data_IF_597385352486
#
_entry.id   IF_597385352486
#
_cell.length_a   1.000
_cell.length_b   1.000
_cell.length_c   1.000
_cell.angle_alpha   90.00
_cell.angle_beta   90.00
_cell.angle_gamma   90.00
#
_symmetry.space_group_name_H-M   'P 1'
#
loop_
_entity.id
_entity.type
_entity.pdbx_description
1 polymer ?
#
# COMPACT_ATOMS: atom_id res chain seq x y z
N UNK A 1 -4.38 -10.52 -11.91
CA UNK A 1 -4.74 -8.64 -11.98
C UNK A 1 -4.56 -8.56 -10.75
N UNK A 2 -3.63 -7.25 -10.58
CA UNK A 2 -3.47 -5.84 -9.73
C UNK A 2 -4.78 -5.51 -9.99
N UNK A 3 -5.22 -4.76 -8.08
CA UNK A 3 -6.25 -4.37 -7.97
C UNK A 3 -5.44 -2.59 -7.12
N UNK A 4 -5.67 -1.52 -8.00
CA UNK A 4 -5.41 -0.33 -7.31
C UNK A 4 -6.39 0.33 -6.95
N UNK A 5 -6.46 0.27 -5.46
CA UNK A 5 -7.33 0.62 -4.10
C UNK A 5 -6.61 2.00 -3.93
N UNK A 6 -7.53 2.46 -3.64
CA UNK A 6 -7.18 4.11 -3.34
C UNK A 6 -7.83 4.29 -1.95
N UNK A 7 -7.97 4.25 -0.79
CA UNK A 7 -8.63 4.26 0.62
C UNK A 7 -9.69 5.46 0.77
N UNK A 8 -8.33 6.22 0.60
CA UNK A 8 -9.52 7.84 0.97
C UNK A 8 -10.04 8.54 0.08
N UNK A 9 -10.01 8.06 -1.23
CA UNK A 9 -10.89 8.48 -2.13
C UNK A 9 -12.24 7.53 -1.81
N UNK A 10 -12.25 6.48 -1.85
CA UNK A 10 -13.60 5.35 -1.66
C UNK A 10 -14.06 5.69 -0.27
N UNK A 11 -13.55 6.89 0.78
CA UNK A 11 -14.25 7.17 1.53
C UNK A 11 -14.73 8.38 1.32
N UNK A 12 -14.08 9.21 1.28
CA UNK A 12 -14.50 10.92 0.28
C UNK A 12 -15.50 10.41 -0.87
N UNK A 13 -15.76 9.51 -1.64
CA UNK A 13 -16.36 9.33 -2.80
C UNK A 13 -18.23 8.45 -2.15
N UNK A 14 -17.82 8.31 -1.21
CA UNK A 14 -18.86 7.39 0.01
C UNK A 14 -19.23 6.26 -0.36
N UNK A 15 -18.23 5.78 -1.04
CA UNK A 15 -18.61 3.84 -1.25
C UNK A 15 -18.16 3.01 -0.26
N UNK A 16 -17.42 4.23 0.72
CA UNK A 16 -17.56 3.70 2.77
C UNK A 16 -17.94 4.82 3.01
N UNK A 17 -18.57 4.78 4.17
CA UNK A 17 -18.96 5.86 5.22
C UNK A 17 -17.67 6.09 5.92
N UNK A 18 -16.99 4.98 6.57
CA UNK A 18 -15.70 5.01 7.38
C UNK A 18 -14.74 4.14 6.28
N UNK A 19 -12.80 4.45 6.95
CA UNK A 19 -12.17 3.45 6.74
C UNK A 19 -12.11 2.19 7.34
N UNK A 20 -12.57 2.32 8.67
CA UNK A 20 -12.90 0.63 9.25
C UNK A 20 -13.64 -0.49 8.44
N UNK A 21 -14.44 0.50 7.43
CA UNK A 21 -15.64 -0.19 7.25
C UNK A 21 -14.68 -1.11 5.19
N UNK A 22 -13.80 -0.64 4.99
CA UNK A 22 -12.79 -0.94 3.82
C UNK A 22 -12.76 -2.25 3.79
N UNK A 23 -13.29 -3.34 2.75
CA UNK A 23 -12.38 -4.19 2.42
C UNK A 23 -11.16 -5.00 2.11
N UNK A 24 -10.06 -3.42 2.54
CA UNK A 24 -9.13 -3.87 1.82
C UNK A 24 -8.02 -5.16 2.27
N UNK A 25 -7.78 -5.32 3.55
CA UNK A 25 -7.51 -6.72 3.83
C UNK A 25 -8.37 -7.63 3.87
N UNK A 26 -9.63 -7.96 4.02
CA UNK A 26 -10.29 -8.96 3.58
C UNK A 26 -9.92 -9.45 1.82
N UNK A 27 -9.79 -8.69 1.25
CA UNK A 27 -9.34 -8.66 -0.30
C UNK A 27 -7.88 -9.43 -0.39
N UNK A 28 -6.63 -8.57 0.95
CA UNK A 28 -5.82 -9.41 0.90
C UNK A 28 -5.82 -10.56 1.56
N UNK A 29 -6.34 -11.21 2.53
CA UNK A 29 -6.47 -12.34 2.86
C UNK A 29 -6.81 -13.14 1.81
N UNK A 30 -7.70 -13.12 0.88
CA UNK A 30 -8.38 -13.62 -0.34
C UNK A 30 -7.22 -13.92 -1.56
N UNK A 31 -5.77 -13.64 -1.17
CA UNK A 31 -5.01 -13.68 -2.13
C UNK A 31 -4.86 -12.39 -3.25
N UNK A 32 -5.59 -11.49 -3.12
CA UNK A 32 -5.78 -10.75 -4.42
C UNK A 32 -4.26 -9.74 -4.15
N UNK A 33 -4.07 -9.35 -5.35
CA UNK A 33 -2.65 -8.67 -5.66
C UNK A 33 -3.34 -7.01 -5.29
N UNK A 34 -2.74 -6.56 -4.12
CA UNK A 34 -3.37 -5.34 -3.57
C UNK A 34 -2.62 -4.47 -4.00
N UNK A 35 -2.55 -3.15 -4.20
CA UNK A 35 -1.65 -1.78 -3.91
C UNK A 35 -2.77 -1.14 -3.82
N UNK A 36 -1.92 -0.01 -3.10
CA UNK A 36 -2.51 1.24 -1.83
C UNK A 36 -2.17 2.50 -3.07
N UNK A 37 -2.84 3.32 -3.49
CA UNK A 37 -3.28 4.56 -4.05
C UNK A 37 -3.79 5.58 -3.74
N UNK A 38 -3.18 6.58 -4.05
CA UNK A 38 -3.82 8.08 -3.55
C UNK A 38 -5.11 8.57 -4.48
N UNK A 39 -5.38 8.13 -5.30
CA UNK A 39 -6.02 8.61 -6.80
C UNK A 39 -6.00 10.37 -7.40
N UNK A 40 -6.28 10.85 -6.80
CA UNK A 40 -6.34 12.73 -6.47
C UNK A 40 -5.68 13.23 -5.46
N UNK A 41 -4.62 13.01 -4.72
CA UNK A 41 -4.09 13.61 -3.52
C UNK A 41 -4.66 15.23 -3.53
N UNK A 42 -4.97 16.10 -4.63
CA UNK A 42 -5.39 16.81 -4.26
C UNK A 42 -6.70 17.52 -3.83
N UNK A 43 -7.43 16.35 -3.57
CA UNK A 43 -9.00 16.67 -3.89
C UNK A 43 -8.93 15.40 -2.63
N UNK A 44 -8.62 14.48 -2.31
CA UNK A 44 -8.76 13.57 -1.46
C UNK A 44 -8.27 13.90 -0.21
N UNK A 45 -7.25 15.20 0.12
CA UNK A 45 -7.25 15.37 1.69
C UNK A 45 -6.02 14.33 1.71
N UNK A 46 -4.82 13.78 1.09
CA UNK A 46 -3.73 12.77 1.37
C UNK A 46 -3.23 12.28 0.20
N UNK A 47 -2.22 12.21 0.12
CA UNK A 47 -0.53 11.62 -1.11
C UNK A 47 -0.31 10.02 -0.51
N UNK A 48 0.31 9.25 -1.10
CA UNK A 48 0.52 7.89 -0.89
C UNK A 48 0.77 7.99 0.18
N UNK A 49 1.94 8.52 0.88
CA UNK A 49 2.12 8.23 2.56
C UNK A 49 0.60 8.46 3.48
N UNK A 50 0.22 9.38 3.52
CA UNK A 50 -1.20 9.95 4.15
C UNK A 50 -2.21 7.97 3.82
N UNK A 51 -2.50 8.09 2.36
CA UNK A 51 -3.04 6.63 2.32
C UNK A 51 -2.84 5.67 3.33
N UNK A 52 -1.02 5.26 3.15
CA UNK A 52 -0.45 4.42 4.08
C UNK A 52 -0.84 4.23 5.47
N UNK A 53 -0.38 5.25 5.76
CA UNK A 53 -1.01 5.57 7.44
C UNK A 53 -1.99 5.40 8.10
N UNK A 54 -2.97 5.65 7.19
CA UNK A 54 -4.37 5.42 7.21
C UNK A 54 -5.11 3.85 7.56
N UNK A 55 -4.72 3.58 6.23
CA UNK A 55 -4.29 1.87 6.15
C UNK A 55 -4.04 1.20 7.48
N UNK A 56 -2.44 1.79 7.55
CA UNK A 56 -1.85 1.09 8.72
C UNK A 56 -2.53 1.51 9.81
N UNK A 57 -2.73 2.49 10.68
CA UNK A 57 -3.97 2.80 12.11
C UNK A 57 -5.04 2.14 12.01
N UNK A 58 -5.59 2.19 11.05
CA UNK A 58 -7.20 1.30 10.75
C UNK A 58 -6.75 0.48 11.05
N UNK A 59 -6.10 -0.58 10.30
CA UNK A 59 -6.55 -1.97 10.25
C UNK A 59 -5.21 -2.80 10.92
N UNK A 60 -4.26 -1.99 12.19
CA UNK A 60 -3.13 -2.51 12.60
C UNK A 60 -1.93 -3.34 11.30
N UNK A 61 -1.82 -2.52 10.76
CA UNK A 61 -1.28 -3.22 9.57
C UNK A 61 0.25 -3.12 10.45
N UNK A 62 1.51 -4.15 10.18
CA UNK A 62 2.58 -4.11 10.73
C UNK A 62 3.32 -3.48 9.43
N UNK A 63 4.62 -2.83 10.10
CA UNK A 63 5.53 -2.17 8.67
C UNK A 63 5.89 -3.41 7.68
N UNK A 64 5.65 -4.73 8.38
CA UNK A 64 6.15 -5.67 7.23
C UNK A 64 5.12 -6.10 6.37
N UNK A 65 4.23 -6.09 7.04
CA UNK A 65 2.35 -5.69 5.86
C UNK A 65 2.73 -4.57 4.68
N UNK A 66 3.00 -3.65 5.37
CA UNK A 66 2.88 -2.11 4.61
C UNK A 66 3.94 -2.49 3.61
N UNK A 67 5.27 -3.01 3.75
CA UNK A 67 6.27 -3.21 2.70
C UNK A 67 5.30 -4.33 1.47
N UNK A 68 4.73 -5.36 1.81
CA UNK A 68 4.17 -6.41 0.89
C UNK A 68 3.71 -5.27 0.11
N UNK A 69 2.36 -4.38 0.56
CA UNK A 69 1.77 -3.71 -0.49
C UNK A 69 2.63 -2.85 -1.43
N UNK A 70 3.74 -2.54 -1.02
CA UNK A 70 4.68 -2.14 -1.78
C UNK A 70 5.45 -3.13 -2.96
N UNK A 71 5.99 -3.91 -2.39
CA UNK A 71 6.57 -4.66 -3.09
C UNK A 71 4.99 -5.75 -4.09
N UNK A 72 4.25 -5.51 -3.88
CA UNK A 72 3.09 -6.02 -5.24
C UNK A 72 3.01 -4.71 -5.92
N UNK A 73 2.45 -3.67 -5.47
CA UNK A 73 3.03 -2.29 -5.96
C UNK A 73 4.21 -2.01 -7.41
N UNK A 74 5.22 -2.61 -6.73
CA UNK A 74 6.80 -2.76 -7.91
C UNK A 74 6.16 -4.12 -8.96
N UNK A 75 5.57 -4.97 -8.31
CA UNK A 75 5.93 -6.16 -9.43
C UNK A 75 4.47 -5.90 -10.35
N UNK A 76 3.58 -4.62 -10.07
CA UNK A 76 2.42 -4.93 -10.52
C UNK A 76 2.75 -3.59 -11.67
N UNK A 77 3.44 -3.23 -11.26
CA UNK A 77 3.72 -1.91 -12.41
C UNK A 77 4.12 -2.52 -14.28
N UNK A 78 4.01 -1.07 -14.63
CA UNK A 78 4.02 -1.72 -16.24
C UNK A 78 5.38 -1.36 -16.58
N UNK A 79 6.74 -1.37 -15.16
CA UNK A 79 7.97 -1.22 -15.78
C UNK A 79 9.16 -2.42 -16.63
N UNK A 80 9.47 -1.95 -16.91
CA UNK A 80 10.34 -3.26 -17.34
C UNK A 80 11.13 -4.05 -16.30
N UNK A 81 11.63 -5.08 -16.49
CA UNK A 81 11.76 -5.88 -14.94
C UNK A 81 12.87 -5.95 -14.80
N UNK A 82 13.98 -4.93 -15.68
CA UNK A 82 15.74 -4.60 -14.92
C UNK A 82 15.18 -3.37 -13.76
N UNK A 83 13.96 -2.32 -14.13
CA UNK A 83 14.13 -1.38 -13.47
C UNK A 83 12.89 -1.86 -12.26
N UNK A 84 12.16 -2.83 -12.12
CA UNK A 84 11.43 -3.86 -11.03
C UNK A 84 12.65 -4.31 -9.94
N UNK A 85 13.86 -4.50 -10.54
CA UNK A 85 14.71 -5.45 -9.76
C UNK A 85 15.59 -4.45 -8.76
N UNK A 86 15.73 -2.98 -9.66
CA UNK A 86 16.09 -2.30 -9.04
C UNK A 86 15.28 -1.72 -7.68
N UNK A 87 13.98 -1.37 -7.91
CA UNK A 87 13.25 -1.11 -7.12
C UNK A 87 13.15 -1.97 -5.95
N UNK A 88 13.02 -3.51 -6.20
CA UNK A 88 13.21 -4.48 -5.38
C UNK A 88 14.26 -4.44 -4.21
N UNK A 89 15.08 -4.45 -5.22
CA UNK A 89 16.61 -4.19 -3.87
C UNK A 89 16.58 -2.63 -3.05
N UNK A 90 16.32 -1.58 -3.48
CA UNK A 90 15.83 -0.73 -3.49
C UNK A 90 15.13 -1.33 -1.92
N UNK A 91 13.94 -1.52 -1.78
CA UNK A 91 13.48 -1.79 -0.88
C UNK A 91 13.84 -2.54 0.40
N UNK A 92 14.14 -3.73 -0.82
CA UNK A 92 14.96 -4.96 0.72
C UNK A 92 16.36 -4.21 0.93
N UNK A 93 16.86 -3.41 0.75
CA UNK A 93 17.27 -2.32 1.27
C UNK A 93 17.13 -1.57 2.47
N UNK A 94 15.81 -0.74 2.28
CA UNK A 94 15.20 -0.27 3.24
C UNK A 94 14.94 -1.35 4.47
N UNK A 95 14.33 -2.12 3.91
CA UNK A 95 13.54 -3.26 4.65
C UNK A 95 14.82 -3.63 5.68
N UNK A 96 15.87 -4.14 5.79
CA UNK A 96 17.02 -4.20 6.03
C UNK A 96 17.64 -3.57 7.23
N UNK A 97 17.73 -1.98 6.77
CA UNK A 97 17.72 -0.93 8.04
C UNK A 97 16.78 -0.91 8.69
N UNK A 98 15.52 -0.58 8.46
CA UNK A 98 14.37 -0.85 9.20
C UNK A 98 14.17 -1.31 10.07
N UNK A 99 14.86 -2.70 10.05
CA UNK A 99 14.33 -4.26 10.84
C UNK A 99 15.50 -4.80 11.71
N UNK A 100 16.82 -3.84 10.68
CA UNK A 100 18.15 -3.87 11.84
C UNK A 100 17.20 -3.79 13.47
N UNK A 101 18.21 -5.35 14.10
CA UNK A 101 17.70 -4.75 15.72
C UNK A 101 19.10 -4.06 16.32
N UNK A 102 18.81 -3.17 17.07
CA UNK A 102 19.46 -2.33 17.99
C UNK A 102 19.86 -3.16 19.01
N UNK A 103 21.61 -3.76 19.17
CA UNK A 103 21.84 -4.23 19.92
C UNK A 103 22.29 -3.31 20.52
#
# INVERSE_FOLDING_TARGET
MPLTVCPLSNVKLQVFDDLSQHNIMQLVDQGLCITINSDDPAYFGGYMTTNMLAVAETFDVSKAEMARFTERAITASFLPEDEKDVLRARLAQYLAHQFHPII
#
